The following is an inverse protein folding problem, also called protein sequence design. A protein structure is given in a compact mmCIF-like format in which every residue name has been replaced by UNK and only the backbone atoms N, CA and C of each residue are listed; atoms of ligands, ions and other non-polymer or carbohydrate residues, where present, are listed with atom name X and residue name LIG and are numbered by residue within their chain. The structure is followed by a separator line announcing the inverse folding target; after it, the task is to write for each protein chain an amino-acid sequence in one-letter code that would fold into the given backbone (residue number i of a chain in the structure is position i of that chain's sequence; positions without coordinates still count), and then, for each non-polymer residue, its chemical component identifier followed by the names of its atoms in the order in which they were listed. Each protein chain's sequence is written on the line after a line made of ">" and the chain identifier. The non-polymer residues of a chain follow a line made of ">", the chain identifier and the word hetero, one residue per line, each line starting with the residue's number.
data_IF_976499838342
#
_entry.id   IF_976499838342
#
_cell.length_a   1.000
_cell.length_b   1.000
_cell.length_c   1.000
_cell.angle_alpha   90.00
_cell.angle_beta   90.00
_cell.angle_gamma   90.00
#
_symmetry.space_group_name_H-M   'P 1'
#
loop_
_entity.id
_entity.type
_entity.pdbx_description
1 polymer ?
#
# COMPACT_ATOMS: atom_id res chain seq x y z
N UNK A 1 19.22 9.16 2.30
CA UNK A 1 17.83 8.03 1.83
C UNK A 1 18.28 7.08 0.26
N UNK A 2 18.42 5.69 0.68
CA UNK A 2 18.66 4.78 -1.03
C UNK A 2 17.29 4.19 -0.91
N UNK A 3 16.71 5.29 -1.70
CA UNK A 3 15.30 4.38 -2.66
C UNK A 3 16.04 2.91 -3.55
N UNK A 4 15.27 2.23 -3.49
CA UNK A 4 15.70 1.02 -4.04
C UNK A 4 15.07 0.96 -4.90
N UNK A 5 13.52 0.86 -5.20
CA UNK A 5 12.91 1.20 -6.40
C UNK A 5 11.22 1.80 -6.02
N UNK A 6 10.81 2.04 -7.16
CA UNK A 6 9.15 2.19 -6.85
C UNK A 6 8.37 0.60 -6.56
N UNK A 7 7.46 1.09 -5.58
CA UNK A 7 6.80 -0.56 -5.49
C UNK A 7 5.54 -0.22 -5.60
N UNK A 8 4.80 0.75 -5.31
CA UNK A 8 3.08 0.57 -6.31
C UNK A 8 3.04 2.30 -5.78
N UNK A 9 1.12 2.23 -6.78
CA UNK A 9 0.63 3.12 -6.57
C UNK A 9 -0.45 3.00 -5.90
N UNK A 10 -0.99 4.18 -4.97
CA UNK A 10 -2.67 3.93 -4.74
C UNK A 10 -3.03 4.88 -5.86
N UNK A 11 -4.33 4.28 -6.22
CA UNK A 11 -5.24 4.71 -6.49
C UNK A 11 -6.81 5.31 -5.97
N UNK A 12 -7.10 5.85 -5.97
CA UNK A 12 -8.74 6.10 -5.32
C UNK A 12 -9.88 6.24 -6.69
N UNK A 13 -9.83 5.37 -7.22
CA UNK A 13 -11.09 5.28 -8.40
C UNK A 13 -12.27 6.05 -8.61
N UNK A 14 -12.83 6.14 -9.41
CA UNK A 14 -13.97 6.72 -9.35
C UNK A 14 -15.18 5.57 -8.95
N UNK A 15 -15.00 4.54 -9.43
CA UNK A 15 -16.10 2.89 -9.27
C UNK A 15 -14.60 2.15 -8.88
N UNK A 16 -14.45 1.60 -7.76
CA UNK A 16 -14.08 0.87 -7.56
C UNK A 16 -13.63 -0.84 -7.56
N UNK A 17 -15.07 -1.00 -7.86
CA UNK A 17 -15.66 -2.39 -8.44
C UNK A 17 -15.14 -2.74 -10.12
N UNK A 18 -15.38 -1.53 -10.53
CA UNK A 18 -15.15 -1.28 -12.01
C UNK A 18 -13.55 -1.49 -12.33
N UNK A 19 -13.31 -0.95 -11.00
CA UNK A 19 -11.35 -0.97 -11.08
C UNK A 19 -10.93 -1.90 -11.27
N UNK A 20 -11.12 -2.74 -10.30
CA UNK A 20 -10.31 -3.63 -9.81
C UNK A 20 -11.07 -4.75 -11.20
N UNK A 21 -12.32 -5.08 -11.34
CA UNK A 21 -12.74 -6.01 -12.77
C UNK A 21 -11.75 -5.72 -14.05
N UNK A 22 -11.41 -4.44 -14.39
CA UNK A 22 -10.58 -4.14 -15.07
C UNK A 22 -9.28 -4.03 -14.88
N UNK A 23 -8.52 -4.35 -13.77
CA UNK A 23 -7.30 -4.49 -13.40
C UNK A 23 -7.26 -6.37 -13.54
N UNK A 24 -8.00 -7.02 -13.08
CA UNK A 24 -7.72 -8.41 -12.94
C UNK A 24 -8.08 -8.98 -14.82
N UNK A 25 -8.98 -8.19 -15.80
CA UNK A 25 -8.55 -8.40 -17.02
C UNK A 25 -7.69 -8.23 -17.41
N UNK A 26 -7.23 -7.02 -17.17
CA UNK A 26 -5.94 -6.53 -17.84
C UNK A 26 -4.41 -7.68 -17.17
N UNK A 27 -4.25 -7.79 -16.32
CA UNK A 27 -3.40 -8.90 -15.66
C UNK A 27 -3.65 -10.70 -16.08
N UNK A 28 -5.09 -10.45 -16.37
CA UNK A 28 -5.40 -12.03 -16.44
C UNK A 28 -5.71 -13.11 -15.24
N UNK A 29 -5.79 -12.73 -13.97
CA UNK A 29 -5.69 -13.77 -12.75
C UNK A 29 -6.69 -12.39 -12.03
N UNK A 30 -7.03 -12.95 -11.11
CA UNK A 30 -7.74 -12.43 -10.00
C UNK A 30 -6.13 -11.50 -9.28
N UNK A 31 -6.49 -10.19 -8.61
CA UNK A 31 -5.52 -9.58 -7.71
C UNK A 31 -5.46 -10.46 -6.58
N UNK A 32 -3.88 -10.34 -6.09
CA UNK A 32 -3.71 -10.75 -5.23
C UNK A 32 -3.92 -10.96 -3.77
N UNK A 33 -4.89 -9.06 -3.47
CA UNK A 33 -5.37 -9.17 -2.20
C UNK A 33 -6.59 -8.02 -2.93
N UNK A 34 -7.69 -8.61 -2.18
CA UNK A 34 -9.00 -7.74 -2.54
C UNK A 34 -9.91 -7.85 -1.00
N UNK A 35 -9.41 -6.92 -0.07
CA UNK A 35 -10.03 -7.41 1.48
C UNK A 35 -9.93 -6.11 2.28
N UNK A 36 -11.20 -6.12 3.45
CA UNK A 36 -11.43 -4.79 3.90
C UNK A 36 -9.93 -4.82 4.65
N UNK A 37 -9.98 -3.48 5.12
CA UNK A 37 -8.98 -3.50 6.72
C UNK A 37 -9.35 -2.41 7.41
N UNK A 38 -9.76 -3.26 8.22
CA UNK A 38 -10.88 -2.44 9.18
C UNK A 38 -10.22 -1.05 10.10
N UNK A 39 -8.79 -1.61 10.63
CA UNK A 39 -7.67 -0.42 10.70
C UNK A 39 -7.85 1.17 10.11
N UNK A 40 -7.82 1.16 9.34
CA UNK A 40 -8.31 2.13 8.30
C UNK A 40 -9.28 2.23 7.61
N UNK A 41 -10.45 1.63 7.98
CA UNK A 41 -12.12 1.94 7.58
C UNK A 41 -12.07 1.44 6.05
N UNK A 42 -11.22 0.82 4.97
CA UNK A 42 -10.87 1.05 3.82
C UNK A 42 -11.52 -0.53 3.93
N UNK A 43 -11.92 -0.59 2.25
CA UNK A 43 -11.73 -2.04 1.15
C UNK A 43 -9.90 -1.84 0.32
N UNK A 44 -9.44 -2.65 0.18
CA UNK A 44 -8.46 -2.13 -0.24
C UNK A 44 -7.84 -3.89 -1.43
N UNK A 45 -7.83 -3.44 -2.67
CA UNK A 45 -7.48 -4.51 -3.65
C UNK A 45 -5.73 -3.56 -3.98
N UNK A 46 -5.33 -4.67 -4.09
CA UNK A 46 -3.94 -4.65 -4.70
C UNK A 46 -3.17 -5.63 -5.49
N UNK A 47 -1.92 -5.79 -6.00
CA UNK A 47 -1.60 -6.21 -7.11
C UNK A 47 -0.04 -5.52 -7.26
N UNK A 48 0.73 -6.28 -6.56
CA UNK A 48 1.95 -6.12 -6.31
C UNK A 48 3.13 -5.60 -7.73
N UNK A 49 4.30 -5.28 -7.36
CA UNK A 49 5.19 -5.12 -8.14
C UNK A 49 5.51 -6.39 -9.28
N UNK A 50 5.45 -6.81 -10.61
CA UNK A 50 5.46 -5.18 -11.12
C UNK A 50 4.45 -4.45 -11.42
N UNK A 51 3.35 -4.69 -11.38
CA UNK A 51 1.96 -4.01 -11.53
C UNK A 51 2.03 -3.05 -10.74
N UNK A 52 1.97 -2.99 -9.17
CA UNK A 52 2.18 -1.97 -8.75
C UNK A 52 1.05 -0.96 -8.43
N UNK A 53 -0.06 -1.89 -8.10
CA UNK A 53 -1.58 -0.77 -8.07
C UNK A 53 -2.19 -1.12 -7.05
N UNK A 54 -2.27 -0.42 -6.61
CA UNK A 54 -3.64 -0.41 -4.98
C UNK A 54 -4.30 1.19 -4.61
N UNK A 55 -5.64 0.20 -4.93
CA UNK A 55 -6.57 0.71 -5.15
C UNK A 55 -7.83 0.82 -4.16
N UNK A 56 -7.99 1.88 -2.94
CA UNK A 56 -9.29 1.39 -2.14
C UNK A 56 -10.38 2.20 -2.02
N UNK A 57 -11.37 2.26 -1.33
CA UNK A 57 -12.36 2.84 -1.27
C UNK A 57 -12.85 3.03 0.58
N UNK A 58 -13.34 3.99 0.98
CA UNK A 58 -14.15 3.55 2.59
C UNK A 58 -15.05 2.75 2.88
N UNK A 59 -15.28 2.62 3.28
CA UNK A 59 -16.12 1.23 4.17
C UNK A 59 -17.04 1.46 5.12
N UNK A 60 -16.12 2.41 6.34
CA UNK A 60 -16.42 2.41 7.41
C UNK A 60 -17.12 3.78 7.54
N UNK A 61 -17.94 4.03 8.26
CA UNK A 61 -18.75 5.77 8.55
C UNK A 61 -17.96 6.69 8.99
N UNK A 62 -16.80 6.32 9.99
CA UNK A 62 -15.70 6.99 10.01
C UNK A 62 -14.43 6.45 10.55
N UNK A 63 -13.22 7.07 10.17
CA UNK A 63 -11.97 6.76 10.95
C UNK A 63 -10.87 7.64 10.92
N UNK A 64 -10.15 7.82 11.66
CA UNK A 64 -9.06 8.48 12.28
C UNK A 64 -7.95 8.70 10.95
N UNK A 65 -7.70 7.49 10.51
CA UNK A 65 -6.34 7.55 9.85
C UNK A 65 -6.69 9.06 8.15
N UNK A 66 -5.64 9.21 8.30
CA UNK A 66 -4.99 10.20 7.21
C UNK A 66 -5.82 9.66 5.86
N UNK A 67 -5.23 8.39 5.38
CA UNK A 67 -6.00 7.90 4.49
C UNK A 67 -7.14 7.93 4.27
N UNK A 68 -8.04 7.41 5.17
CA UNK A 68 -8.81 7.74 5.33
C UNK A 68 -10.12 8.63 4.99
N UNK A 69 -9.41 9.74 5.76
CA UNK A 69 -10.29 11.02 5.71
C UNK A 69 -10.03 11.90 4.15
N UNK A 70 -8.78 11.71 3.95
CA UNK A 70 -8.32 12.18 2.13
C UNK A 70 -8.81 11.41 1.00
N UNK A 71 -9.36 10.11 1.55
CA UNK A 71 -10.16 9.02 0.36
C UNK A 71 -11.05 9.91 0.02
N UNK A 72 -12.10 10.10 0.63
CA UNK A 72 -13.47 10.59 0.36
C UNK A 72 -13.21 12.23 -1.02
N UNK A 73 -12.34 12.85 -0.58
CA UNK A 73 -11.96 14.45 -1.37
C UNK A 73 -11.75 14.37 -2.75
N UNK A 74 -10.50 13.10 -3.22
CA UNK A 74 -9.91 13.45 -4.47
C UNK A 74 -10.25 12.13 -5.10
N UNK A 75 -9.95 11.89 -6.26
CA UNK A 75 -10.18 11.00 -7.25
C UNK A 75 -8.74 10.86 -7.99
N UNK A 76 -8.38 9.61 -8.25
CA UNK A 76 -7.39 9.83 -9.35
C UNK A 76 -6.05 8.90 -8.35
N UNK A 77 -4.54 9.84 -8.66
CA UNK A 77 -3.48 8.84 -8.05
C UNK A 77 -3.58 9.74 -6.41
N UNK A 78 -3.51 8.86 -5.51
CA UNK A 78 -3.28 9.15 -4.19
C UNK A 78 -1.79 9.47 -4.12
N UNK A 79 -1.15 8.26 -3.75
CA UNK A 79 0.57 8.36 -3.42
C UNK A 79 0.99 7.48 -4.44
N UNK A 80 2.44 7.56 -4.18
CA UNK A 80 3.38 6.31 -4.77
C UNK A 80 4.37 6.46 -3.63
N UNK A 81 4.33 4.60 -3.79
CA UNK A 81 5.72 3.77 -2.45
C UNK A 81 6.40 4.03 -3.28
N UNK A 82 7.77 4.01 -2.55
CA UNK A 82 8.98 3.72 -3.00
C UNK A 82 10.08 2.93 -1.85
N UNK A 83 10.10 2.11 -2.18
CA UNK A 83 10.81 0.79 -1.54
C UNK A 83 11.94 1.30 -1.26
N UNK A 84 12.44 1.20 -0.08
CA UNK A 84 13.76 1.94 0.67
C UNK A 84 14.39 1.02 1.35
N UNK A 85 15.81 1.40 1.79
CA UNK A 85 16.79 -0.15 2.67
C UNK A 85 16.13 0.74 3.80
N UNK A 86 16.39 1.81 4.46
CA UNK A 86 16.19 1.95 5.94
C UNK A 86 14.98 2.83 6.23
N UNK A 87 13.95 2.53 6.39
CA UNK A 87 12.42 3.60 6.40
C UNK A 87 13.09 4.66 7.67
N UNK A 88 13.57 4.46 9.04
CA UNK A 88 14.07 5.21 9.75
C UNK A 88 14.83 6.57 9.46
N UNK A 89 15.97 6.05 8.56
CA UNK A 89 16.39 6.92 7.96
C UNK A 89 15.80 7.45 7.03
N UNK A 90 15.54 7.29 6.02
CA UNK A 90 14.73 7.42 4.99
C UNK A 90 13.60 8.82 5.69
N UNK A 91 13.30 8.90 6.39
CA UNK A 91 12.16 9.49 7.42
C UNK A 91 12.53 10.31 7.85
N UNK A 92 13.60 10.62 8.74
CA UNK A 92 14.55 11.62 9.34
C UNK A 92 15.25 12.40 7.98
N UNK A 93 15.73 12.20 7.18
CA UNK A 93 16.08 12.68 5.49
C UNK A 93 14.64 13.39 5.13
N UNK A 94 13.84 12.79 4.61
CA UNK A 94 12.55 13.60 4.58
C UNK A 94 11.70 14.97 5.10
N UNK A 95 11.84 14.46 6.91
CA UNK A 95 11.81 16.02 7.18
C UNK A 95 13.15 16.60 7.65
N UNK A 96 14.00 16.18 7.05
CA UNK A 96 15.30 17.58 7.43
C UNK A 96 14.83 18.05 5.75
N UNK A 97 14.63 17.60 4.85
CA UNK A 97 13.76 18.15 3.90
C UNK A 97 12.67 19.24 3.68
N UNK A 98 12.35 19.18 5.18
CA UNK A 98 10.21 20.36 5.03
C UNK A 98 9.47 19.23 5.04
N UNK A 99 8.92 18.10 4.76
CA UNK A 99 8.70 17.10 4.27
C UNK A 99 7.72 16.64 5.55
N UNK A 100 6.66 17.04 6.14
CA UNK A 100 6.55 16.53 6.89
C UNK A 100 5.55 14.95 6.68
N UNK A 101 6.21 14.21 8.06
CA UNK A 101 5.39 12.94 7.85
C UNK A 101 3.98 13.19 8.68
N UNK A 102 2.94 12.59 7.50
CA UNK A 102 0.75 12.43 7.84
C UNK A 102 1.21 11.30 8.57
N UNK A 103 1.66 10.50 8.58
CA UNK A 103 0.87 8.68 8.98
C UNK A 103 2.34 7.89 9.00
N UNK A 104 2.28 6.78 9.61
CA UNK A 104 2.71 5.29 9.74
C UNK A 104 1.74 4.27 9.42
N UNK A 105 2.59 3.67 8.83
CA UNK A 105 1.42 2.05 9.27
C UNK A 105 2.45 0.98 9.10
N UNK A 106 2.30 -0.10 10.39
CA UNK A 106 3.19 -1.16 10.87
C UNK A 106 2.24 -1.96 10.55
N UNK A 107 2.33 -2.63 9.40
CA UNK A 107 1.73 -3.90 9.36
C UNK A 107 2.48 -5.06 9.42
N UNK A 108 2.98 -5.39 10.76
CA UNK A 108 3.74 -6.92 11.01
C UNK A 108 5.38 -6.45 10.23
N UNK A 109 5.71 -7.20 9.42
CA UNK A 109 7.00 -6.51 8.95
C UNK A 109 7.16 -5.61 7.67
N UNK A 110 5.99 -5.41 7.39
CA UNK A 110 6.11 -3.92 6.54
C UNK A 110 5.95 -3.26 7.55
N UNK A 111 6.63 -1.69 6.72
CA UNK A 111 6.86 -0.31 7.63
C UNK A 111 6.47 0.50 6.17
N UNK A 112 5.64 1.11 6.71
CA UNK A 112 5.48 2.42 5.74
C UNK A 112 5.44 3.66 6.36
N UNK A 113 5.92 4.89 5.43
CA UNK A 113 5.32 5.79 6.09
C UNK A 113 4.97 7.54 4.87
N UNK A 114 4.07 8.19 5.36
CA UNK A 114 3.06 8.85 4.06
C UNK A 114 3.75 10.24 4.61
N UNK A 115 3.84 11.15 3.43
CA UNK A 115 4.99 12.27 3.49
C UNK A 115 4.17 13.45 2.77
N UNK A 116 3.85 14.43 3.51
CA UNK A 116 3.33 15.71 2.78
C UNK A 116 4.17 16.18 2.04
N UNK A 117 3.94 15.43 0.53
CA UNK A 117 4.54 15.93 -0.56
C UNK A 117 3.14 16.70 -1.75
N UNK A 118 2.42 16.10 -1.24
CA UNK A 118 1.32 16.86 -2.56
C UNK A 118 1.60 18.53 -3.51
N UNK A 119 1.70 19.31 -2.42
CA UNK A 119 2.10 20.58 -2.81
C UNK A 119 3.03 20.99 -4.01
N UNK A 120 4.40 19.44 -3.69
CA UNK A 120 5.21 19.44 -4.14
C UNK A 120 5.34 18.68 -5.93
N UNK A 121 4.76 17.77 -5.97
CA UNK A 121 4.45 16.49 -6.26
C UNK A 121 3.71 15.93 -7.36
N UNK A 122 2.38 16.82 -6.58
CA UNK A 122 0.71 16.45 -7.06
C UNK A 122 0.28 15.42 -6.77
N UNK A 123 1.05 14.68 -5.63
CA UNK A 123 0.48 13.51 -5.11
C UNK A 123 1.41 13.19 -3.62
N UNK A 124 1.01 12.38 -2.95
CA UNK A 124 1.41 12.08 -1.69
C UNK A 124 2.82 11.50 -1.63
N UNK A 125 3.71 11.26 -1.82
CA UNK A 125 4.88 10.17 -1.28
C UNK A 125 4.50 9.27 -0.06
N UNK A 126 5.29 7.88 -0.40
CA UNK A 126 4.81 7.13 0.75
C UNK A 126 6.27 6.17 0.49
N UNK A 127 7.18 6.19 1.80
CA UNK A 127 8.13 5.34 2.12
C UNK A 127 7.77 3.59 2.80
N UNK A 128 8.37 2.83 2.12
CA UNK A 128 7.98 1.74 2.41
C UNK A 128 9.49 0.99 2.83
N UNK A 129 9.72 0.05 3.77
CA UNK A 129 10.60 -0.85 4.29
C UNK A 129 10.02 -2.37 4.30
N UNK A 130 10.59 -3.24 4.28
CA UNK A 130 10.15 -4.99 4.41
C UNK A 130 11.67 -5.42 4.01
N UNK A 131 11.26 -6.64 4.40
CA UNK A 131 13.11 -7.53 3.98
C UNK A 131 13.04 -8.90 2.86
N UNK A 132 11.98 -8.58 2.36
CA UNK A 132 11.70 -9.57 1.12
C UNK A 132 12.19 -8.83 -0.10
N UNK A 133 12.39 -9.06 -1.35
CA UNK A 133 12.67 -8.15 -2.23
C UNK A 133 11.49 -7.92 -2.95
N UNK A 134 10.02 -8.62 -3.06
CA UNK A 134 9.00 -8.27 -3.64
C UNK A 134 7.87 -8.83 -2.05
N UNK A 135 6.45 -7.57 -1.89
CA UNK A 135 5.79 -8.02 -1.34
C UNK A 135 5.22 -9.42 -1.90
N UNK A 136 5.01 -9.51 -3.41
CA UNK A 136 4.42 -10.89 -4.21
C UNK A 136 5.29 -12.03 -3.35
N UNK A 137 6.47 -11.87 -3.04
CA UNK A 137 7.22 -13.44 -2.44
C UNK A 137 6.88 -13.25 -0.83
N UNK A 138 6.58 -12.09 0.02
CA UNK A 138 6.15 -12.48 1.25
C UNK A 138 4.67 -12.80 1.06
N UNK A 139 3.79 -12.28 0.67
CA UNK A 139 2.20 -13.34 0.56
C UNK A 139 2.87 -14.66 0.07
N UNK A 140 3.76 -14.97 -1.10
CA UNK A 140 3.96 -16.52 -1.70
C UNK A 140 4.36 -17.12 -0.21
N UNK A 141 5.34 -17.02 0.68
CA UNK A 141 5.79 -17.34 1.64
C UNK A 141 4.63 -17.79 2.83
N UNK A 142 4.09 -16.78 3.16
CA UNK A 142 2.87 -17.10 4.05
C UNK A 142 2.12 -17.80 3.56
N UNK A 143 1.45 -18.11 2.61
CA UNK A 143 0.67 -19.20 2.04
C UNK A 143 1.06 -20.35 1.94
N UNK A 144 2.20 -20.45 1.52
CA UNK A 144 3.11 -22.08 1.95
C UNK A 144 3.12 -22.31 3.39
N UNK A 145 3.16 -21.59 4.32
CA UNK A 145 3.32 -21.51 6.19
C UNK A 145 2.37 -22.49 6.51
N UNK A 146 1.04 -21.43 5.70
CA UNK A 146 -0.08 -21.83 6.06
C UNK A 146 -1.01 -22.78 5.85
N UNK A 147 -0.51 -23.38 4.29
CA UNK A 147 -0.89 -24.87 4.10
C UNK A 147 0.26 -25.82 4.59
N UNK A 148 1.31 -25.51 5.25
CA UNK A 148 2.09 -26.39 6.16
C UNK A 148 1.71 -27.30 7.47
N UNK A 149 1.08 -25.99 8.28
CA UNK A 149 0.65 -25.81 9.41
C UNK A 149 -0.59 -26.54 9.62
N UNK A 150 -1.23 -26.98 8.28
CA UNK A 150 -2.34 -27.77 8.29
C UNK A 150 -2.42 -29.30 7.41
N UNK A 151 -1.11 -29.77 7.44
CA UNK A 151 -1.07 -31.24 7.39
C UNK A 151 -1.56 -31.89 8.10
N UNK A 152 -2.68 -32.96 8.10
CA UNK A 152 -3.71 -33.93 8.38
C UNK A 152 -2.78 -34.34 9.69
N UNK A 153 -3.13 -34.27 11.03
CA UNK A 153 -2.77 -35.68 12.07
C UNK A 153 -3.46 -36.87 11.42
N UNK A 154 -2.46 -37.72 11.49
CA UNK A 154 -2.76 -39.44 11.03
C UNK A 154 -3.18 -39.59 12.62
#
# INVERSE_FOLDING_TARGET
>A
MKILRFDHMHVKPENYDAFVGNLQKLIGHDVLMNMPMPEYGLQVAYEPFPVGLEAFKPVAESNDSYTFRNATTEKGIFSIAFKVENLAEATAEMEAKGWKKLEEYPNGPIQEALFDTKKDFGFYMELIEYPFDTLAEMFALAAQASQAGQAPQC
#
